data_IF_374877980327
#
_entry.id   IF_374877980327
#
_cell.length_a   1.000
_cell.length_b   1.000
_cell.length_c   1.000
_cell.angle_alpha   90.00
_cell.angle_beta   90.00
_cell.angle_gamma   90.00
#
_symmetry.space_group_name_H-M   'P 1'
#
loop_
_entity.id
_entity.type
_entity.pdbx_description
1 polymer ?
#
# COMPACT_ATOMS: atom_id res chain seq x y z
N UNK A 1 29.02 3.72 -1.91
CA UNK A 1 28.10 3.11 -1.40
C UNK A 1 28.06 1.33 -1.47
N UNK A 2 28.31 1.18 0.06
CA UNK A 2 29.31 0.26 -0.20
C UNK A 2 27.95 -0.53 0.67
N UNK A 3 27.75 -2.58 0.33
CA UNK A 3 27.62 -3.25 1.00
C UNK A 3 26.44 -3.64 2.31
N UNK A 4 25.19 -2.74 1.96
CA UNK A 4 23.95 -3.51 2.50
C UNK A 4 23.09 -4.46 2.55
N UNK A 5 23.25 -4.62 0.73
CA UNK A 5 22.26 -5.66 0.45
C UNK A 5 22.83 -7.15 0.46
N UNK A 6 24.03 -7.45 1.10
CA UNK A 6 24.54 -9.31 1.27
C UNK A 6 23.82 -9.75 2.04
N UNK A 7 22.68 -9.54 3.01
CA UNK A 7 22.23 -10.18 4.37
C UNK A 7 20.85 -10.01 4.13
N UNK A 8 19.68 -9.71 2.76
CA UNK A 8 18.66 -9.90 2.57
C UNK A 8 18.29 -11.61 2.43
N UNK A 9 17.01 -11.43 3.88
CA UNK A 9 16.74 -13.18 4.39
C UNK A 9 16.07 -14.03 2.42
N UNK A 10 15.76 -13.20 1.73
CA UNK A 10 15.43 -13.67 0.01
C UNK A 10 16.57 -14.20 -0.34
N UNK A 11 17.96 -13.23 -0.47
CA UNK A 11 18.97 -13.83 -1.49
C UNK A 11 19.64 -15.25 -0.52
N UNK A 12 19.67 -15.06 0.93
CA UNK A 12 20.18 -16.40 1.19
C UNK A 12 19.03 -17.64 0.63
N UNK A 13 18.14 -17.17 0.79
CA UNK A 13 16.81 -18.80 0.32
C UNK A 13 16.90 -19.17 -1.17
N UNK A 14 17.43 -18.13 -1.94
CA UNK A 14 17.25 -18.32 -3.31
C UNK A 14 18.82 -19.34 -3.38
N UNK A 15 19.82 -18.80 -3.16
CA UNK A 15 21.30 -19.83 -2.97
C UNK A 15 20.97 -20.90 -2.23
N UNK A 16 20.66 -20.73 -1.09
CA UNK A 16 20.08 -22.11 -0.32
C UNK A 16 19.33 -23.17 -1.24
N UNK A 17 18.43 -22.59 -1.70
CA UNK A 17 17.61 -23.60 -2.15
C UNK A 17 17.42 -24.21 -3.58
N UNK A 18 18.74 -23.40 -4.40
CA UNK A 18 18.86 -23.44 -5.93
C UNK A 18 20.72 -23.55 -6.19
N UNK A 19 21.55 -24.90 -5.66
CA UNK A 19 22.78 -24.72 -5.98
C UNK A 19 23.60 -24.47 -6.83
N UNK A 20 22.65 -24.68 -7.78
CA UNK A 20 22.93 -23.91 -9.45
C UNK A 20 23.11 -22.73 -10.16
N UNK A 21 22.40 -21.72 -9.22
CA UNK A 21 22.29 -20.61 -9.30
C UNK A 21 23.34 -19.87 -8.85
N UNK A 22 23.86 -19.20 -10.09
CA UNK A 22 25.35 -18.28 -9.61
C UNK A 22 24.64 -16.78 -9.10
N UNK A 23 25.88 -16.75 -8.35
CA UNK A 23 25.84 -15.30 -7.82
C UNK A 23 25.31 -13.94 -8.37
N UNK A 24 25.79 -13.78 -9.30
CA UNK A 24 25.27 -12.96 -10.04
C UNK A 24 23.77 -12.71 -10.90
N UNK A 25 23.08 -13.99 -10.83
CA UNK A 25 22.11 -14.28 -11.40
C UNK A 25 20.71 -14.56 -10.41
N UNK A 26 21.52 -14.90 -8.93
CA UNK A 26 20.71 -14.52 -7.56
C UNK A 26 20.75 -12.36 -7.00
N UNK A 27 21.76 -12.28 -7.59
CA UNK A 27 21.54 -10.95 -7.35
C UNK A 27 20.67 -10.07 -8.08
N UNK A 28 20.72 -10.60 -9.57
CA UNK A 28 19.75 -9.89 -10.42
C UNK A 28 18.08 -10.08 -10.09
N UNK A 29 17.99 -11.46 -9.39
CA UNK A 29 16.26 -11.99 -8.78
C UNK A 29 15.84 -11.02 -8.06
N UNK A 30 16.72 -11.08 -6.82
CA UNK A 30 16.56 -10.04 -5.88
C UNK A 30 16.47 -8.87 -5.95
N UNK A 31 17.46 -7.76 -6.76
CA UNK A 31 17.01 -6.72 -7.44
C UNK A 31 15.95 -6.26 -7.92
N UNK A 32 14.96 -7.09 -8.91
CA UNK A 32 13.97 -7.37 -9.43
C UNK A 32 12.69 -7.20 -8.84
N UNK A 33 12.70 -8.40 -7.71
CA UNK A 33 12.18 -8.78 -6.94
C UNK A 33 11.68 -7.27 -6.18
N UNK A 34 12.82 -6.82 -5.31
CA UNK A 34 12.96 -5.59 -4.46
C UNK A 34 12.36 -4.43 -5.12
N UNK A 35 12.36 -4.18 -6.31
CA UNK A 35 12.24 -3.11 -7.04
C UNK A 35 10.27 -3.50 -7.26
N UNK A 36 9.69 -4.51 -7.27
CA UNK A 36 8.41 -4.98 -7.68
C UNK A 36 7.97 -4.60 -6.31
N UNK A 37 8.42 -5.27 -5.56
CA UNK A 37 7.72 -5.33 -4.01
C UNK A 37 7.41 -4.15 -3.45
N UNK A 38 8.75 -2.94 -3.53
CA UNK A 38 8.52 -1.85 -3.30
C UNK A 38 7.38 -1.04 -3.83
N UNK A 39 6.82 -0.75 -5.10
CA UNK A 39 6.27 -0.30 -6.10
C UNK A 39 4.52 -0.94 -5.33
N UNK A 40 4.44 -2.01 -5.72
CA UNK A 40 3.33 -2.45 -4.97
C UNK A 40 2.92 -2.20 -3.55
N UNK A 41 3.82 -2.13 -3.08
CA UNK A 41 3.69 -1.19 -1.75
C UNK A 41 3.29 0.14 -1.39
N UNK A 42 3.85 1.19 -2.30
CA UNK A 42 4.03 2.60 -2.69
C UNK A 42 2.23 2.81 -3.19
N UNK A 43 2.25 1.18 -4.23
CA UNK A 43 0.70 1.20 -4.94
C UNK A 43 -0.45 1.60 -3.66
N UNK A 44 -0.42 0.68 -2.67
CA UNK A 44 -1.43 -0.36 -1.63
C UNK A 44 -1.00 1.48 -0.59
N UNK A 45 -0.26 1.99 -0.31
CA UNK A 45 -0.31 3.44 0.56
C UNK A 45 -1.02 4.57 -0.20
N UNK A 46 -0.48 5.15 -1.34
CA UNK A 46 -1.66 5.72 -2.32
C UNK A 46 -2.86 5.19 -2.74
N UNK A 47 -3.35 4.13 -3.05
CA UNK A 47 -4.75 3.34 -2.78
C UNK A 47 -5.72 3.77 -1.12
N UNK A 48 -4.90 3.55 -0.10
CA UNK A 48 -5.21 4.14 1.51
C UNK A 48 -5.41 5.52 1.31
N UNK A 49 -4.68 6.54 0.82
CA UNK A 49 -4.46 7.87 1.05
C UNK A 49 -5.68 8.30 0.11
N UNK A 50 -6.24 7.58 -1.00
CA UNK A 50 -7.23 7.72 -2.22
C UNK A 50 -9.01 7.58 -1.43
N UNK A 51 -8.56 6.35 -0.39
CA UNK A 51 -9.56 5.69 -0.07
C UNK A 51 -10.13 6.80 1.38
N UNK A 52 -9.08 7.27 2.18
CA UNK A 52 -9.25 8.38 3.02
C UNK A 52 -9.54 9.56 2.31
N UNK A 53 -9.53 9.91 1.61
CA UNK A 53 -9.97 11.27 1.09
C UNK A 53 -11.08 11.23 0.77
N UNK A 54 -11.64 10.16 -0.30
CA UNK A 54 -13.32 9.49 -0.79
C UNK A 54 -14.20 9.90 0.52
N UNK A 55 -13.52 9.08 1.15
CA UNK A 55 -14.60 8.97 2.61
C UNK A 55 -14.51 10.70 3.45
N UNK A 56 -13.71 11.25 3.51
CA UNK A 56 -13.74 12.54 3.86
C UNK A 56 -14.53 13.46 3.89
N UNK A 57 -13.98 13.06 2.06
CA UNK A 57 -15.00 13.79 0.90
C UNK A 57 -16.65 13.51 0.87
N UNK A 58 -16.87 12.44 1.69
CA UNK A 58 -18.37 11.89 1.51
C UNK A 58 -19.52 12.89 2.35
N UNK A 59 -18.92 14.17 3.08
CA UNK A 59 -19.58 14.95 3.84
C UNK A 59 -19.30 16.12 3.13
N UNK A 60 -19.05 16.41 2.04
CA UNK A 60 -18.70 17.57 1.05
C UNK A 60 -20.04 17.43 0.47
N UNK A 61 -21.07 18.53 1.25
CA UNK A 61 -21.96 19.16 0.78
C UNK A 61 -22.07 20.43 -0.26
N UNK A 62 -21.02 20.62 -0.72
CA UNK A 62 -20.79 21.65 -1.82
C UNK A 62 -21.52 21.27 -3.05
N UNK A 63 -22.03 22.90 -3.64
CA UNK A 63 -23.47 22.83 -4.64
C UNK A 63 -22.11 21.69 -5.75
N UNK A 64 -22.45 21.36 -6.50
CA UNK A 64 -21.89 20.32 -7.46
C UNK A 64 -22.20 21.69 -9.30
N UNK A 65 -22.87 22.44 -9.09
CA UNK A 65 -23.05 23.12 -10.01
C UNK A 65 -23.84 25.03 -9.49
N UNK A 66 -23.61 25.85 -10.06
CA UNK A 66 -24.43 27.03 -9.50
C UNK A 66 -25.89 26.88 -9.45
N UNK A 67 -26.38 26.26 -9.72
CA UNK A 67 -27.97 26.00 -9.78
C UNK A 67 -28.32 24.85 -8.81
N UNK A 68 -27.53 23.72 -8.20
CA UNK A 68 -27.68 22.92 -7.27
C UNK A 68 -27.73 23.33 -5.74
N UNK A 69 -28.75 23.19 -5.14
CA UNK A 69 -28.76 23.44 -3.82
C UNK A 69 -29.22 21.95 -3.11
N UNK A 70 -27.97 21.42 -2.47
CA UNK A 70 -28.50 20.32 -1.78
C UNK A 70 -28.59 21.01 -0.66
N UNK A 71 -29.83 20.86 -0.42
CA UNK A 71 -30.72 21.17 1.19
C UNK A 71 -29.90 20.15 2.00
N UNK A 72 -29.80 20.37 3.87
CA UNK A 72 -29.16 19.39 4.42
C UNK A 72 -30.68 18.58 4.97
N UNK A 73 -32.10 18.70 4.30
CA UNK A 73 -33.05 17.96 4.69
C UNK A 73 -32.63 16.69 3.60
N UNK A 74 -32.07 17.00 3.02
CA UNK A 74 -32.27 15.97 1.32
C UNK A 74 -30.78 14.86 1.72
N UNK A 75 -30.17 14.79 3.08
CA UNK A 75 -29.13 13.97 3.45
C UNK A 75 -29.65 12.98 3.80
N UNK A 76 -29.36 11.58 3.65
CA UNK A 76 -29.58 10.37 3.34
C UNK A 76 -28.64 9.77 4.90
N UNK A 77 -29.07 10.23 6.34
CA UNK A 77 -27.95 9.55 6.81
C UNK A 77 -27.91 8.25 7.00
N UNK A 78 -28.89 7.14 6.58
CA UNK A 78 -28.64 5.91 6.94
C UNK A 78 -28.08 5.40 5.68
N UNK A 79 -27.91 5.86 4.13
CA UNK A 79 -27.05 5.42 3.82
C UNK A 79 -25.76 6.26 3.50
N UNK A 80 -25.27 7.29 3.94
CA UNK A 80 -24.09 7.85 4.13
C UNK A 80 -23.47 6.74 5.38
N UNK A 81 -24.51 6.17 6.77
CA UNK A 81 -23.94 5.73 7.42
C UNK A 81 -23.40 4.13 7.20
N UNK A 82 -24.06 3.48 5.72
CA UNK A 82 -23.89 2.46 5.54
C UNK A 82 -22.70 2.44 4.86
N UNK A 83 -22.22 3.36 3.64
CA UNK A 83 -21.19 3.62 3.05
C UNK A 83 -20.25 4.28 3.89
N UNK A 84 -20.28 4.71 4.76
CA UNK A 84 -19.14 5.10 5.60
C UNK A 84 -18.39 3.82 6.31
N UNK A 85 -18.89 3.31 6.91
CA UNK A 85 -18.81 1.64 7.68
C UNK A 85 -17.62 1.17 6.88
N UNK A 86 -19.08 0.92 5.52
CA UNK A 86 -17.75 -0.34 4.13
C UNK A 86 -16.93 0.29 4.27
N UNK A 87 -16.51 1.98 3.80
CA UNK A 87 -14.91 2.36 3.26
C UNK A 87 -14.08 2.05 4.66
N UNK A 88 -14.45 2.63 5.68
CA UNK A 88 -14.33 1.77 6.92
C UNK A 88 -13.57 0.91 7.35
N UNK A 89 -13.82 -0.82 6.60
CA UNK A 89 -13.38 -1.71 6.34
C UNK A 89 -12.58 -1.72 5.50
N UNK A 90 -12.69 -1.53 4.43
CA UNK A 90 -11.52 -1.31 2.86
C UNK A 90 -10.60 -0.49 3.55
N UNK A 91 -10.52 0.59 4.16
CA UNK A 91 -9.77 1.44 4.39
C UNK A 91 -8.74 0.41 5.82
N UNK A 92 -9.26 0.17 6.45
CA UNK A 92 -8.73 -1.09 7.48
C UNK A 92 -7.93 -1.98 6.97
N UNK A 93 -8.59 -2.84 5.93
CA UNK A 93 -8.24 -3.95 5.55
C UNK A 93 -6.86 -3.59 4.23
N UNK A 94 -6.95 -2.20 3.97
CA UNK A 94 -5.57 -1.88 3.04
C UNK A 94 -4.48 -1.31 4.39
N UNK A 95 -4.56 -0.78 5.51
CA UNK A 95 -4.10 -0.24 6.47
C UNK A 95 -2.98 -1.78 6.72
N UNK A 96 -3.53 -2.64 7.27
CA UNK A 96 -3.44 -4.13 7.40
C UNK A 96 -2.37 -4.14 6.12
N UNK A 97 -3.10 -4.55 5.44
CA UNK A 97 -1.99 -4.90 4.58
C UNK A 97 -0.26 -3.88 3.67
N UNK A 98 -0.53 -3.00 3.85
CA UNK A 98 0.29 -2.16 3.80
C UNK A 98 1.45 -2.13 5.03
N UNK A 99 0.89 -1.99 6.26
CA UNK A 99 1.78 -2.81 7.56
C UNK A 99 2.50 -4.42 7.35
N UNK A 100 1.48 -4.92 6.72
CA UNK A 100 2.59 -6.52 6.73
C UNK A 100 3.32 -6.43 5.40
N UNK A 101 2.91 -6.12 4.27
CA UNK A 101 3.80 -5.71 3.20
C UNK A 101 5.36 -5.05 3.43
N UNK A 102 4.98 -3.85 4.35
CA UNK A 102 6.03 -3.02 4.81
C UNK A 102 7.19 -3.56 5.64
N UNK A 103 6.77 -4.52 6.80
CA UNK A 103 7.34 -5.60 7.60
C UNK A 103 8.08 -6.44 6.82
N UNK A 104 7.21 -7.26 5.77
CA UNK A 104 7.88 -8.24 5.20
C UNK A 104 9.24 -7.67 4.02
N UNK A 105 8.59 -6.38 3.82
CA UNK A 105 9.95 -6.08 2.84
C UNK A 105 11.35 -5.89 3.43
N UNK A 106 10.78 -5.67 4.85
CA UNK A 106 12.04 -4.83 5.75
C UNK A 106 12.43 -6.15 5.94
N UNK A 107 11.95 -7.22 6.17
CA UNK A 107 12.66 -8.52 6.85
C UNK A 107 13.26 -9.33 5.05
N UNK A 108 12.65 -9.18 4.24
CA UNK A 108 12.95 -10.03 3.01
C UNK A 108 14.83 -9.00 2.79
N UNK A 109 14.78 -7.65 2.13
CA UNK A 109 15.94 -7.65 1.67
C UNK A 109 16.05 -6.07 2.71
N UNK A 110 16.44 -6.08 4.17
CA UNK A 110 16.80 -5.74 4.97
C UNK A 110 16.75 -3.96 4.79
N UNK A 111 15.65 -3.31 4.24
CA UNK A 111 15.77 -1.82 3.67
C UNK A 111 14.48 -1.23 4.35
N UNK A 112 13.89 -0.38 4.89
CA UNK A 112 12.74 0.29 5.09
C UNK A 112 12.27 0.64 4.15
N UNK A 113 11.35 1.52 4.01
CA UNK A 113 10.68 2.40 2.77
C UNK A 113 10.42 3.33 3.79
N UNK A 114 11.55 4.48 3.47
CA UNK A 114 11.05 5.42 4.55
C UNK A 114 10.23 6.44 4.36
N UNK A 115 9.53 6.71 2.99
CA UNK A 115 8.65 7.56 2.47
C UNK A 115 7.22 7.06 1.55
N UNK A 116 6.32 6.86 2.40
CA UNK A 116 4.87 6.47 2.03
C UNK A 116 4.22 6.93 2.18
#
# INVERSE_FOLDING_TARGET
MEDNTKNAAFLDSLKRNNEKIRDDRANAIAEDAQLIYKRETEDLALSLKRLKREQENMLDMSPTDANSLVLASDFDAKNYVAKDLEMSVKIRNLEIKLELAQKRYAYLFGLKIEEL
#
